data_IF_522025869736
#
_entry.id   IF_522025869736
#
_cell.length_a   1.000
_cell.length_b   1.000
_cell.length_c   1.000
_cell.angle_alpha   90.00
_cell.angle_beta   90.00
_cell.angle_gamma   90.00
#
_symmetry.space_group_name_H-M   'P 1'
#
loop_
_entity.id
_entity.type
_entity.pdbx_description
1 polymer ?
#
# COMPACT_ATOMS: atom_id res chain seq x y z
N UNK A 1 -6.54 24.28 13.56
CA UNK A 1 -5.54 23.31 12.81
C UNK A 1 -6.45 22.16 12.91
N UNK A 2 -7.05 22.00 11.59
CA UNK A 2 -7.29 21.27 10.74
C UNK A 2 -6.54 19.43 10.82
N UNK A 3 -7.16 18.97 11.42
CA UNK A 3 -6.51 17.51 11.42
C UNK A 3 -6.82 16.74 9.99
N UNK A 4 -5.96 17.25 9.14
CA UNK A 4 -6.10 16.52 7.64
C UNK A 4 -4.91 15.11 7.81
N UNK A 5 -4.67 14.63 8.74
CA UNK A 5 -3.82 13.46 8.55
C UNK A 5 -4.66 11.89 9.05
N UNK A 6 -4.28 11.39 8.31
CA UNK A 6 -5.29 9.79 8.26
C UNK A 6 -3.88 8.74 9.48
N UNK A 7 -5.65 8.38 10.51
CA UNK A 7 -4.66 7.34 11.41
C UNK A 7 -3.87 6.58 11.02
N UNK A 8 -3.05 6.10 11.48
CA UNK A 8 -2.41 4.41 11.21
C UNK A 8 -3.68 3.46 10.64
N UNK A 9 -4.84 3.54 11.06
CA UNK A 9 -6.04 2.77 11.26
C UNK A 9 -6.65 3.11 9.86
N UNK A 10 -6.91 4.07 9.67
CA UNK A 10 -7.26 4.41 8.41
C UNK A 10 -6.50 4.31 7.36
N UNK A 11 -5.23 4.20 7.50
CA UNK A 11 -4.31 3.94 6.19
C UNK A 11 -4.32 2.62 6.15
N UNK A 12 -4.22 1.60 6.91
CA UNK A 12 -4.45 0.16 7.33
C UNK A 12 -5.26 -0.24 6.07
N UNK A 13 -6.63 0.83 6.25
CA UNK A 13 -7.93 -0.01 5.94
C UNK A 13 -7.69 0.33 4.49
N UNK A 14 -7.39 1.58 4.06
CA UNK A 14 -7.11 2.19 2.67
C UNK A 14 -6.05 1.24 1.60
N UNK A 15 -4.98 1.14 2.22
CA UNK A 15 -3.76 0.60 1.83
C UNK A 15 -4.15 -1.45 1.80
N UNK A 16 -5.58 -1.67 2.60
CA UNK A 16 -5.80 -3.16 2.74
C UNK A 16 -4.82 -3.81 3.37
N UNK A 17 -4.08 -3.55 4.60
CA UNK A 17 -3.52 -4.15 5.01
C UNK A 17 -3.61 -5.01 5.89
N UNK A 18 -2.87 -6.25 5.81
CA UNK A 18 -4.10 -7.53 6.95
C UNK A 18 -2.87 -8.17 7.25
N UNK A 19 -3.01 -9.30 8.34
CA UNK A 19 -2.08 -10.19 8.86
C UNK A 19 -1.65 -11.14 8.59
N UNK A 20 -0.68 -11.45 8.10
CA UNK A 20 -0.14 -13.35 7.28
C UNK A 20 1.13 -13.63 8.97
N UNK A 21 0.51 -14.96 9.19
CA UNK A 21 1.17 -16.16 9.77
C UNK A 21 2.34 -15.96 8.64
N UNK A 22 4.09 -16.20 9.11
CA UNK A 22 4.98 -16.87 8.73
C UNK A 22 5.54 -18.02 8.79
N UNK A 23 6.04 -18.81 8.30
CA UNK A 23 6.78 -19.77 8.32
C UNK A 23 7.11 -20.57 10.17
N UNK A 24 7.52 -19.73 10.62
CA UNK A 24 7.68 -19.75 12.10
C UNK A 24 5.97 -19.51 13.01
N UNK A 25 5.49 -20.59 13.76
CA UNK A 25 4.17 -20.76 14.30
C UNK A 25 3.55 -19.55 15.03
N UNK A 26 4.65 -18.91 15.46
CA UNK A 26 4.87 -17.61 16.45
C UNK A 26 5.33 -16.36 15.36
N UNK A 27 5.11 -16.42 14.79
CA UNK A 27 5.56 -14.98 14.03
C UNK A 27 4.86 -14.60 12.74
N UNK A 28 4.19 -13.29 12.80
CA UNK A 28 3.04 -12.82 11.93
C UNK A 28 3.87 -11.54 11.07
N UNK A 29 3.44 -11.33 10.00
CA UNK A 29 4.07 -10.19 9.35
C UNK A 29 2.42 -9.34 8.56
N UNK A 30 2.70 -7.80 8.59
CA UNK A 30 1.39 -7.40 8.13
C UNK A 30 2.15 -7.00 6.67
N UNK A 31 0.91 -7.51 5.65
CA UNK A 31 0.70 -7.24 4.12
C UNK A 31 0.44 -6.55 3.63
N UNK A 32 0.23 -5.43 2.75
CA UNK A 32 -0.81 -4.50 2.18
C UNK A 32 -0.90 -5.10 0.83
N UNK A 33 -1.87 -4.36 0.46
CA UNK A 33 -2.57 -4.51 -1.42
C UNK A 33 -2.03 -3.14 -2.15
N UNK A 34 -1.98 -1.82 -1.42
CA UNK A 34 -1.49 -0.92 -2.22
C UNK A 34 -0.30 -0.43 -1.24
N UNK A 35 0.65 0.29 -1.38
CA UNK A 35 2.03 0.51 -0.82
C UNK A 35 1.54 1.64 0.47
N UNK A 36 2.07 1.45 1.64
CA UNK A 36 2.03 2.31 2.47
C UNK A 36 2.51 3.78 2.33
N UNK A 37 2.00 5.03 2.87
CA UNK A 37 2.54 6.48 2.75
C UNK A 37 3.64 6.36 2.60
N UNK A 38 4.65 5.17 4.05
CA UNK A 38 6.41 5.75 3.99
C UNK A 38 6.49 4.87 2.86
N UNK A 39 6.01 3.80 1.92
CA UNK A 39 6.72 3.23 0.77
C UNK A 39 6.59 3.91 -0.31
N UNK A 40 5.49 4.74 -0.37
CA UNK A 40 5.52 5.61 -1.55
C UNK A 40 6.19 6.30 -1.69
N UNK A 41 6.47 7.30 -0.06
CA UNK A 41 7.23 8.65 0.25
C UNK A 41 8.30 8.77 -0.67
N UNK A 42 9.45 7.69 -0.57
CA UNK A 42 10.16 7.06 -0.60
C UNK A 42 10.95 6.15 -2.15
N UNK A 43 9.54 6.35 -3.11
CA UNK A 43 9.58 5.59 -4.56
C UNK A 43 9.68 6.45 -5.55
N UNK A 44 10.96 6.59 -6.33
CA UNK A 44 10.75 7.58 -7.79
C UNK A 44 9.81 7.65 -8.31
N UNK A 45 8.26 7.29 -8.01
CA UNK A 45 6.81 7.34 -8.68
C UNK A 45 6.58 9.52 -7.69
N UNK A 46 7.03 9.29 -6.23
CA UNK A 46 6.76 10.18 -5.46
C UNK A 46 7.04 12.02 -6.05
N UNK A 47 6.52 12.01 -6.85
CA UNK A 47 6.71 13.53 -7.88
C UNK A 47 5.94 14.76 -7.74
N UNK A 48 5.09 14.59 -6.02
CA UNK A 48 4.37 15.73 -6.42
C UNK A 48 2.90 15.85 -7.13
N UNK A 49 2.49 14.99 -7.87
CA UNK A 49 1.30 14.81 -8.28
C UNK A 49 1.34 13.34 -8.90
N UNK A 50 0.32 12.86 -9.57
CA UNK A 50 -0.35 11.81 -10.20
C UNK A 50 0.35 11.43 -11.56
N UNK A 51 1.49 11.09 -11.85
CA UNK A 51 2.40 11.05 -12.86
C UNK A 51 1.17 9.87 -14.03
N UNK A 52 2.09 9.82 -15.21
CA UNK A 52 1.62 8.81 -16.29
C UNK A 52 2.01 7.42 -15.56
N UNK A 53 3.32 7.73 -14.67
CA UNK A 53 4.25 6.11 -14.38
C UNK A 53 3.30 5.48 -13.24
N UNK A 54 2.99 6.51 -12.62
CA UNK A 54 2.13 6.24 -11.44
C UNK A 54 0.98 5.74 -11.91
N UNK A 55 0.15 5.88 -12.57
CA UNK A 55 -0.58 5.48 -13.29
C UNK A 55 -0.78 4.14 -13.47
N UNK A 56 0.47 4.06 -14.60
CA UNK A 56 0.97 2.71 -15.26
C UNK A 56 0.90 1.51 -14.04
N UNK A 57 1.65 1.71 -12.79
CA UNK A 57 2.27 1.12 -12.08
C UNK A 57 1.11 1.03 -11.15
N UNK A 58 -0.12 1.88 -11.13
CA UNK A 58 -1.12 1.29 -10.41
C UNK A 58 -2.23 0.45 -11.23
N UNK A 59 -2.24 0.32 -12.46
CA UNK A 59 -2.79 -0.62 -13.07
C UNK A 59 -2.24 -1.75 -13.41
N UNK A 60 -1.07 -2.14 -13.58
CA UNK A 60 -0.07 -3.31 -13.54
C UNK A 60 -0.42 -3.83 -12.18
N UNK A 61 -0.21 -3.48 -10.95
CA UNK A 61 -0.69 -3.74 -9.96
C UNK A 61 -2.03 -4.13 -9.85
N UNK A 62 -3.05 -3.50 -10.19
CA UNK A 62 -4.33 -4.04 -9.70
C UNK A 62 -4.74 -5.45 -10.77
N UNK A 63 -4.00 -5.37 -11.72
CA UNK A 63 -4.21 -6.84 -13.10
C UNK A 63 -3.54 -7.81 -11.78
N UNK A 64 -2.54 -7.54 -11.44
CA UNK A 64 -1.59 -8.73 -10.28
C UNK A 64 -2.48 -9.23 -9.56
N UNK A 65 -3.46 -8.13 -8.65
CA UNK A 65 -4.24 -8.28 -7.50
C UNK A 65 -5.39 -9.10 -8.04
N UNK A 66 -5.74 -9.37 -8.96
CA UNK A 66 -6.66 -9.55 -9.80
C UNK A 66 -6.99 -10.88 -10.07
N UNK A 67 -5.66 -10.96 -11.22
CA UNK A 67 -5.43 -12.17 -11.18
C UNK A 67 -4.61 -13.16 -10.80
N UNK A 68 -4.33 -12.98 -9.58
CA UNK A 68 -3.68 -14.20 -8.52
C UNK A 68 -5.29 -14.13 -7.72
N UNK A 69 -6.31 -14.12 -7.86
CA UNK A 69 -7.63 -14.81 -7.79
C UNK A 69 -8.27 -15.92 -8.99
#
# INVERSE_FOLDING_TARGET
>A
FWDDQLTEEEIDLVCGTYEVMTDGAMQTSFRSWWPRPAAWKVCGLNCGYWSRDAEQWFQTRLEHILSST
#
